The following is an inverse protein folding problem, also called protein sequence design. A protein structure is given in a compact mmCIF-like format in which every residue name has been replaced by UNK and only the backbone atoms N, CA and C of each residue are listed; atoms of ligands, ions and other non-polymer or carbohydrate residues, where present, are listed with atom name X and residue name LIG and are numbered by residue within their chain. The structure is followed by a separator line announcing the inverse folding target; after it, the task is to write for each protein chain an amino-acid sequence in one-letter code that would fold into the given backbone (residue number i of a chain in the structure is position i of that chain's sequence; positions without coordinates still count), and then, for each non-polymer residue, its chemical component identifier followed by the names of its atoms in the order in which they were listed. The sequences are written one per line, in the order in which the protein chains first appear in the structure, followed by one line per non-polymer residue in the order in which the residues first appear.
data_IF_742788094017
#
_entry.id   IF_742788094017
#
_cell.length_a   1.000
_cell.length_b   1.000
_cell.length_c   1.000
_cell.angle_alpha   90.00
_cell.angle_beta   90.00
_cell.angle_gamma   90.00
#
_symmetry.space_group_name_H-M   'P 1'
#
loop_
_entity.id
_entity.type
_entity.pdbx_description
1 polymer ?
#
# COMPACT_ATOMS: atom_id res chain seq x y z
N UNK A 1 -1.64 -0.43 -19.34
CA UNK A 1 -1.98 -1.47 -19.23
C UNK A 1 -2.83 -0.65 -17.56
N UNK A 2 -3.53 0.11 -17.30
CA UNK A 2 -3.83 0.83 -16.68
C UNK A 2 -5.01 -0.24 -15.62
N UNK A 3 -4.73 -0.29 -14.04
CA UNK A 3 -5.03 -1.28 -13.62
C UNK A 3 -6.51 -0.17 -12.63
N UNK A 4 -7.02 0.73 -13.60
CA UNK A 4 -7.60 1.76 -13.21
C UNK A 4 -8.81 1.42 -12.59
N UNK A 5 -9.49 0.30 -12.43
CA UNK A 5 -10.46 0.04 -11.76
C UNK A 5 -10.68 -1.95 -11.55
N UNK A 6 -9.94 -1.92 -10.79
CA UNK A 6 -9.54 -3.51 -10.26
C UNK A 6 -10.39 -3.64 -8.91
N UNK A 7 -11.51 -4.29 -8.55
CA UNK A 7 -12.12 -4.78 -7.48
C UNK A 7 -10.92 -5.60 -7.02
N UNK A 8 -9.90 -5.71 -6.59
CA UNK A 8 -9.33 -6.74 -6.01
C UNK A 8 -9.04 -6.86 -4.47
N UNK A 9 -9.41 -7.64 -3.65
CA UNK A 9 -9.60 -7.86 -2.26
C UNK A 9 -8.20 -8.46 -1.82
N UNK A 10 -7.30 -8.99 -2.62
CA UNK A 10 -6.26 -9.17 -2.10
C UNK A 10 -5.04 -9.45 -3.80
N UNK A 11 -4.23 -8.66 -4.24
CA UNK A 11 -3.42 -8.54 -5.13
C UNK A 11 -2.30 -9.97 -5.01
N UNK A 12 -2.12 -10.69 -6.17
CA UNK A 12 -0.71 -11.39 -6.44
C UNK A 12 0.15 -10.35 -6.93
N UNK A 13 0.99 -10.01 -6.21
CA UNK A 13 2.15 -9.54 -6.71
C UNK A 13 2.85 -10.59 -7.11
N UNK A 14 3.45 -10.45 -7.97
CA UNK A 14 5.03 -11.43 -8.52
C UNK A 14 5.98 -11.35 -7.97
N UNK A 15 6.64 -12.61 -7.44
CA UNK A 15 8.02 -12.91 -6.92
C UNK A 15 9.04 -12.19 -7.27
N UNK A 16 8.92 -12.27 -8.57
CA UNK A 16 9.93 -11.76 -9.79
C UNK A 16 9.88 -10.03 -9.87
N UNK A 17 9.59 -9.08 -9.17
CA UNK A 17 9.86 -7.94 -9.15
C UNK A 17 10.32 -7.38 -8.32
N UNK A 18 11.73 -6.12 -8.39
CA UNK A 18 12.28 -5.84 -7.31
C UNK A 18 11.75 -4.25 -7.06
N UNK A 19 10.61 -3.33 -7.92
CA UNK A 19 9.81 -2.44 -7.27
C UNK A 19 7.73 -2.51 -8.30
N UNK A 20 7.60 -2.01 -7.01
CA UNK A 20 6.26 -1.52 -7.13
C UNK A 20 6.16 -0.77 -7.67
N UNK A 21 5.57 -0.37 -9.08
CA UNK A 21 5.51 1.05 -9.81
C UNK A 21 4.65 2.32 -9.25
N UNK A 22 4.68 2.91 -9.48
CA UNK A 22 4.32 4.42 -9.75
C UNK A 22 2.60 4.10 -10.01
N UNK A 23 1.56 5.03 -9.09
CA UNK A 23 0.47 4.37 -9.43
C UNK A 23 -0.02 3.13 -9.45
N UNK A 24 0.24 2.02 -9.37
CA UNK A 24 0.61 0.83 -9.66
C UNK A 24 -1.06 0.03 -8.89
N UNK A 25 -1.19 0.73 -7.83
CA UNK A 25 -2.94 0.39 -7.43
C UNK A 25 -3.47 1.58 -6.96
N UNK A 26 -3.23 2.81 -8.04
CA UNK A 26 -4.21 3.64 -7.73
C UNK A 26 -5.61 3.31 -7.28
N UNK A 27 -6.55 4.29 -6.38
CA UNK A 27 -8.04 3.78 -6.50
C UNK A 27 -8.14 2.75 -6.40
N UNK A 28 -7.69 1.62 -5.79
CA UNK A 28 -8.11 0.32 -5.61
C UNK A 28 -9.06 0.53 -4.01
N UNK A 29 -10.54 0.96 -4.18
CA UNK A 29 -11.30 1.27 -3.16
C UNK A 29 -11.48 -0.14 -2.25
N UNK A 30 -11.48 -1.52 -3.09
CA UNK A 30 -11.77 -2.41 -2.46
C UNK A 30 -10.57 -3.36 -1.62
N UNK A 31 -9.67 -2.87 -2.01
CA UNK A 31 -7.94 -3.37 -1.46
C UNK A 31 -8.06 -3.47 0.37
N UNK A 32 -8.26 -4.14 1.28
CA UNK A 32 -8.56 -4.47 2.53
C UNK A 32 -7.07 -4.87 3.25
N UNK A 33 -6.41 -5.39 2.92
CA UNK A 33 -5.27 -6.45 2.72
C UNK A 33 -3.95 -6.28 1.48
N UNK A 34 -2.67 -6.59 2.18
CA UNK A 34 -1.94 -6.51 1.14
C UNK A 34 -0.60 -7.05 1.19
N UNK A 35 0.51 -7.94 0.94
CA UNK A 35 0.85 -8.58 1.33
C UNK A 35 2.28 -8.39 0.27
N UNK A 36 3.75 -7.63 0.67
CA UNK A 36 4.26 -7.21 -0.24
C UNK A 36 5.51 -8.12 -0.48
N UNK A 37 5.91 -8.83 -1.31
CA UNK A 37 6.84 -9.99 -1.36
C UNK A 37 8.27 -9.67 -0.70
N UNK A 38 8.83 -9.94 -0.08
CA UNK A 38 10.26 -9.68 0.19
C UNK A 38 11.20 -9.33 -1.34
N UNK A 39 10.81 -9.96 -2.13
CA UNK A 39 11.71 -9.22 -3.56
C UNK A 39 11.47 -7.86 -3.76
N UNK A 40 10.44 -7.52 -3.66
CA UNK A 40 10.06 -5.79 -3.42
C UNK A 40 10.90 -5.00 -2.39
N UNK A 41 12.20 -4.32 -3.05
CA UNK A 41 12.58 -3.26 -2.66
C UNK A 41 12.30 -2.05 -2.79
N UNK A 42 11.58 -1.84 -3.51
CA UNK A 42 11.19 0.03 -3.67
C UNK A 42 9.73 -0.20 -3.89
N UNK A 43 9.14 0.88 -3.67
CA UNK A 43 7.47 1.20 -3.69
C UNK A 43 7.23 2.44 -4.08
N UNK A 44 6.94 2.50 -5.40
CA UNK A 44 6.82 3.64 -6.44
C UNK A 44 6.08 4.95 -5.42
N UNK A 45 5.97 6.25 -6.62
CA UNK A 45 5.07 7.15 -6.23
C UNK A 45 3.61 6.76 -6.09
N UNK A 46 3.04 7.14 -5.21
CA UNK A 46 1.35 7.16 -5.08
C UNK A 46 1.09 5.48 -5.23
N UNK A 47 1.50 4.63 -5.01
CA UNK A 47 1.18 3.32 -5.73
C UNK A 47 0.24 2.68 -4.98
N UNK A 48 -0.28 3.17 -3.83
CA UNK A 48 -1.58 3.13 -3.45
C UNK A 48 -2.68 3.89 -3.30
N UNK A 49 -2.02 5.07 -3.67
CA UNK A 49 -3.01 6.48 -3.70
C UNK A 49 -4.76 6.57 -4.21
N UNK A 50 -4.82 6.81 -2.90
CA UNK A 50 -6.63 6.40 -2.56
C UNK A 50 -7.26 5.17 -2.53
N UNK A 51 -6.60 3.95 -1.99
CA UNK A 51 -6.87 2.79 -1.38
C UNK A 51 -8.14 2.78 -0.50
N UNK A 52 -8.85 3.39 -0.39
CA UNK A 52 -9.63 3.91 0.46
C UNK A 52 -10.19 2.89 1.72
N UNK A 53 -10.33 1.29 1.42
CA UNK A 53 -10.83 0.67 2.32
C UNK A 53 -9.52 -0.20 2.75
N UNK A 54 -7.91 0.10 2.52
CA UNK A 54 -6.97 -0.44 2.51
C UNK A 54 -7.08 -0.40 4.57
N UNK A 55 -6.78 -1.86 5.62
CA UNK A 55 -7.25 -1.67 6.52
C UNK A 55 -5.41 -1.97 7.25
N UNK A 56 -4.89 -2.85 6.07
CA UNK A 56 -3.47 -3.67 6.51
C UNK A 56 -2.92 -4.33 4.98
N UNK A 57 -1.75 -3.57 5.96
CA UNK A 57 -0.64 -3.89 4.76
C UNK A 57 0.73 -4.52 5.56
N UNK A 58 1.34 -5.20 5.12
CA UNK A 58 2.97 -6.04 5.62
C UNK A 58 3.83 -5.41 4.49
N UNK A 59 4.87 -4.73 4.78
CA UNK A 59 5.87 -4.30 4.16
C UNK A 59 7.00 -4.77 4.82
N UNK A 60 8.00 -5.68 4.07
CA UNK A 60 8.93 -6.46 4.78
C UNK A 60 9.61 -5.51 4.72
N UNK A 61 10.98 -5.99 5.64
CA UNK A 61 12.69 -5.12 5.82
C UNK A 61 13.18 -4.67 4.54
N UNK A 62 13.01 -5.83 3.60
CA UNK A 62 13.54 -5.56 1.88
C UNK A 62 13.30 -4.42 1.67
N UNK A 63 11.88 -3.73 1.91
CA UNK A 63 11.39 -2.38 1.53
C UNK A 63 12.44 -1.39 2.06
N UNK A 64 13.01 -0.49 0.90
CA UNK A 64 14.32 0.58 1.13
C UNK A 64 14.00 1.89 0.69
N UNK A 65 12.99 1.58 -0.04
CA UNK A 65 12.59 2.85 -0.31
C UNK A 65 10.63 3.62 -0.86
N UNK A 66 9.92 4.17 -0.39
CA UNK A 66 8.61 4.44 -0.35
C UNK A 66 8.48 5.82 -1.13
N UNK A 67 7.88 5.19 -2.31
CA UNK A 67 8.08 6.93 -3.19
C UNK A 67 6.59 7.99 -2.42
N UNK A 68 7.11 8.99 -2.37
CA UNK A 68 6.12 10.26 -2.16
C UNK A 68 4.62 9.97 -2.19
N UNK A 69 3.92 10.01 -0.95
CA UNK A 69 2.14 9.70 -1.40
C UNK A 69 2.02 8.48 -1.63
N UNK A 70 2.59 7.28 -1.66
CA UNK A 70 2.70 6.35 -2.03
C UNK A 70 0.91 5.72 -1.47
N UNK A 71 0.98 6.18 -0.07
CA UNK A 71 -0.47 5.63 0.70
C UNK A 71 -1.47 7.16 1.17
N UNK A 72 -1.15 8.04 -0.17
CA UNK A 72 -2.27 9.29 0.54
C UNK A 72 -3.79 8.94 0.33
N UNK A 73 -4.41 9.30 1.12
CA UNK A 73 -5.57 9.33 1.11
C UNK A 73 -6.72 7.54 1.14
N UNK A 74 -5.31 6.66 1.87
CA UNK A 74 -6.09 5.19 2.02
C UNK A 74 -6.34 5.18 3.38
N UNK A 75 -6.21 6.37 3.94
CA UNK A 75 -6.81 6.22 5.65
C UNK A 75 -7.88 6.94 6.00
N UNK A 76 -8.55 7.79 4.75
CA UNK A 76 -9.55 8.76 4.94
C UNK A 76 -10.65 8.46 5.55
N UNK A 77 -11.04 6.97 5.67
CA UNK A 77 -12.77 6.90 6.57
C UNK A 77 -12.34 7.45 7.96
N UNK A 78 -13.20 8.41 7.83
CA UNK A 78 -13.78 9.03 9.76
C UNK A 78 -14.98 7.52 10.37
N UNK A 79 -14.44 7.01 11.72
CA UNK A 79 -15.01 6.85 12.49
C UNK A 79 -13.82 6.48 13.45
N UNK A 80 -13.80 7.37 14.73
CA UNK A 80 -12.77 7.93 15.93
C UNK A 80 -12.64 5.97 16.41
N UNK A 81 -12.75 4.90 16.19
CA UNK A 81 -12.96 3.93 16.83
C UNK A 81 -11.11 3.32 16.06
N UNK A 82 -10.82 3.51 15.36
CA UNK A 82 -10.38 2.59 14.20
C UNK A 82 -9.06 3.36 13.99
N UNK A 83 -8.04 4.12 15.26
CA UNK A 83 -7.24 4.85 15.48
C UNK A 83 -5.73 3.90 15.34
N UNK A 84 -5.90 2.81 15.37
CA UNK A 84 -4.63 1.99 15.68
C UNK A 84 -3.92 1.71 14.56
N UNK A 85 -4.70 1.53 13.10
CA UNK A 85 -4.39 0.96 11.78
C UNK A 85 -2.74 2.36 11.35
N UNK A 86 -3.18 3.71 11.95
CA UNK A 86 -2.73 4.73 10.97
C UNK A 86 -0.89 4.55 11.72
N UNK A 87 -1.39 4.52 13.40
CA UNK A 87 -0.21 3.70 14.13
C UNK A 87 1.14 2.75 13.80
N UNK A 88 0.15 1.96 13.31
CA UNK A 88 0.67 0.82 12.91
C UNK A 88 1.63 1.04 11.47
N UNK A 89 0.88 1.57 10.38
CA UNK A 89 1.76 1.66 9.52
C UNK A 89 2.63 2.77 9.52
N UNK A 90 2.23 3.84 10.10
CA UNK A 90 3.40 5.03 10.18
C UNK A 90 4.66 4.26 11.24
N UNK A 91 4.50 3.34 11.97
CA UNK A 91 5.55 3.21 12.96
C UNK A 91 6.15 2.17 12.13
N UNK A 92 5.44 1.45 10.83
CA UNK A 92 6.50 0.70 9.87
C UNK A 92 7.19 1.60 8.85
N UNK A 93 6.96 2.73 8.54
CA UNK A 93 7.20 3.77 7.50
C UNK A 93 8.25 4.73 8.25
N UNK A 94 7.82 5.04 9.57
CA UNK A 94 9.10 6.15 10.23
C UNK A 94 10.08 5.73 11.21
N UNK A 95 9.80 4.05 11.45
CA UNK A 95 11.02 3.95 12.32
C UNK A 95 11.87 3.03 10.91
N UNK A 96 12.14 3.14 9.94
CA UNK A 96 13.11 3.03 9.06
C UNK A 96 14.01 4.05 8.99
#
# INVERSE_FOLDING_TARGET
MDVKKKNINAPIIPTTISKLGDYRFEDCTTLRLIIIPTSVSELGEYCFINCTSLTSIDIPTTVSEIGNGCFDGCFRKKNEKEQNVKENILSKILYK
#
